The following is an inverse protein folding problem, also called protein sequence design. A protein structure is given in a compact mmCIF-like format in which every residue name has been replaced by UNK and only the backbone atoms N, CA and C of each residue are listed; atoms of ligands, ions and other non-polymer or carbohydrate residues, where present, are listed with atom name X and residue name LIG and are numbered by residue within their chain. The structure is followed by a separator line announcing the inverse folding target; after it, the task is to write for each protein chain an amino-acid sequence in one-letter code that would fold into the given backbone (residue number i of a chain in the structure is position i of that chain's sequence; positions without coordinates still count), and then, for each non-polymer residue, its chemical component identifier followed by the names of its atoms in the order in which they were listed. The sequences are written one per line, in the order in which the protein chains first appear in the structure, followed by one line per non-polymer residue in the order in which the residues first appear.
data_IF_659067144470
#
_entry.id   IF_659067144470
#
_cell.length_a   1.000
_cell.length_b   1.000
_cell.length_c   1.000
_cell.angle_alpha   90.00
_cell.angle_beta   90.00
_cell.angle_gamma   90.00
#
_symmetry.space_group_name_H-M   'P 1'
#
loop_
_entity.id
_entity.type
_entity.pdbx_description
1 polymer ?
#
# COMPACT_ATOMS: atom_id res chain seq x y z
N UNK A 1 33.46 15.63 -51.58
CA UNK A 1 32.76 14.96 -50.84
C UNK A 1 32.82 14.55 -49.50
N UNK A 2 34.14 15.05 -48.55
CA UNK A 2 34.47 14.55 -47.31
C UNK A 2 34.11 15.09 -46.18
N UNK A 3 33.42 15.68 -45.54
CA UNK A 3 33.38 16.57 -44.35
C UNK A 3 31.70 16.55 -44.12
N UNK A 4 30.97 15.57 -44.76
CA UNK A 4 29.54 15.45 -44.03
C UNK A 4 29.40 14.03 -43.22
N UNK A 5 30.35 13.32 -43.34
CA UNK A 5 30.35 11.96 -42.16
C UNK A 5 30.94 12.36 -41.17
N UNK A 6 31.19 13.56 -40.58
CA UNK A 6 31.52 13.75 -39.35
C UNK A 6 31.12 14.99 -38.09
N UNK A 7 29.76 14.93 -38.85
CA UNK A 7 28.82 15.81 -38.37
C UNK A 7 27.89 14.87 -37.87
N UNK A 8 27.39 13.78 -38.44
CA UNK A 8 26.45 13.12 -38.30
C UNK A 8 26.19 12.21 -37.11
N UNK A 9 27.67 12.17 -36.29
CA UNK A 9 28.41 11.58 -35.06
C UNK A 9 27.49 12.54 -34.10
N UNK A 10 27.86 13.88 -33.72
CA UNK A 10 27.53 14.43 -33.02
C UNK A 10 26.12 14.47 -32.64
N UNK A 11 25.18 14.50 -33.59
CA UNK A 11 23.93 14.23 -33.38
C UNK A 11 23.35 12.76 -33.04
N UNK A 12 24.03 11.90 -32.74
CA UNK A 12 23.75 11.04 -32.38
C UNK A 12 23.86 10.43 -30.70
N UNK A 13 24.24 11.61 -30.05
CA UNK A 13 24.82 11.10 -28.64
C UNK A 13 23.93 11.67 -28.00
N UNK A 14 22.92 12.35 -28.10
CA UNK A 14 22.28 13.20 -27.00
C UNK A 14 20.59 12.25 -26.48
N UNK A 15 20.58 11.48 -27.03
CA UNK A 15 19.33 10.60 -26.99
C UNK A 15 19.07 9.60 -25.81
N UNK A 16 20.39 9.29 -24.78
CA UNK A 16 20.29 8.24 -23.65
C UNK A 16 20.09 8.90 -22.40
N UNK A 17 20.04 9.86 -22.15
CA UNK A 17 19.68 10.22 -20.46
C UNK A 17 18.34 10.60 -19.84
N UNK A 18 17.50 10.51 -20.45
CA UNK A 18 16.29 10.03 -19.79
C UNK A 18 15.69 8.31 -19.25
N UNK A 19 16.87 8.26 -18.43
CA UNK A 19 16.75 7.31 -17.08
C UNK A 19 15.73 8.33 -16.31
N UNK A 20 14.52 7.71 -16.53
CA UNK A 20 13.37 7.82 -15.25
C UNK A 20 14.23 7.15 -14.33
N UNK A 21 14.89 8.15 -13.14
CA UNK A 21 14.62 7.66 -11.92
C UNK A 21 13.57 7.79 -11.11
N UNK A 22 13.32 6.44 -11.13
CA UNK A 22 11.85 6.64 -10.94
C UNK A 22 12.51 7.17 -9.26
N UNK A 23 12.04 8.08 -8.73
CA UNK A 23 12.46 8.53 -7.12
C UNK A 23 12.04 7.35 -6.35
N UNK A 24 12.98 7.00 -5.64
CA UNK A 24 12.28 6.00 -4.92
C UNK A 24 11.48 6.64 -3.78
N UNK A 25 10.30 6.93 -4.13
CA UNK A 25 9.23 7.26 -3.26
C UNK A 25 9.14 6.03 -2.35
N UNK A 26 9.83 6.60 -1.25
CA UNK A 26 9.70 5.02 0.06
C UNK A 26 8.71 4.69 0.35
N UNK A 27 8.61 3.23 0.20
CA UNK A 27 7.67 2.41 0.83
C UNK A 27 6.87 2.90 2.01
N UNK A 28 7.56 3.52 2.73
CA UNK A 28 7.34 4.10 3.93
C UNK A 28 6.32 5.32 3.85
N UNK A 29 6.79 6.31 2.87
CA UNK A 29 5.77 7.34 2.58
C UNK A 29 4.63 7.01 1.48
N UNK A 30 4.74 5.88 0.91
CA UNK A 30 3.53 5.40 0.20
C UNK A 30 2.61 4.90 1.29
N UNK A 31 3.04 3.80 2.47
CA UNK A 31 2.25 3.29 3.34
C UNK A 31 1.33 3.88 3.94
N UNK A 32 2.20 4.87 4.65
CA UNK A 32 1.23 5.78 5.49
C UNK A 32 0.10 6.34 5.37
N UNK A 33 -1.02 6.28 5.85
CA UNK A 33 -2.59 6.52 5.81
C UNK A 33 -3.53 5.25 5.84
N UNK A 34 -4.33 5.13 5.43
CA UNK A 34 -5.74 4.66 6.09
C UNK A 34 -6.19 3.63 4.72
N UNK A 35 -5.96 2.41 4.89
CA UNK A 35 -6.11 1.62 3.74
C UNK A 35 -7.74 0.98 4.33
N UNK A 36 -8.92 0.33 3.09
CA UNK A 36 -10.45 -0.11 3.26
C UNK A 36 -9.96 -1.25 2.41
N UNK A 37 -11.03 -2.40 3.18
CA UNK A 37 -11.27 -3.22 1.95
C UNK A 37 -12.53 -3.24 2.80
N UNK A 38 -14.04 -3.65 1.52
CA UNK A 38 -15.02 -4.10 1.50
C UNK A 38 -14.98 -5.56 1.16
N UNK A 39 -16.02 -6.43 2.47
CA UNK A 39 -16.33 -7.75 1.96
C UNK A 39 -17.83 -7.32 2.20
N UNK A 40 -18.32 -8.46 1.26
CA UNK A 40 -20.30 -8.78 0.92
C UNK A 40 -20.06 -9.81 1.61
N UNK A 41 -21.00 -10.43 2.88
CA UNK A 41 -21.81 -11.50 3.00
C UNK A 41 -23.09 -11.52 2.68
N UNK A 42 -23.47 -12.93 2.59
CA UNK A 42 -25.18 -12.71 2.53
C UNK A 42 -25.45 -12.15 3.80
N UNK A 43 -25.31 -11.84 4.84
CA UNK A 43 -25.87 -11.54 5.96
C UNK A 43 -25.30 -10.16 6.77
N UNK A 44 -24.24 -9.42 5.94
CA UNK A 44 -24.14 -8.08 6.34
C UNK A 44 -22.80 -7.74 5.54
N UNK A 45 -22.54 -6.49 5.48
CA UNK A 45 -21.64 -5.82 4.80
C UNK A 45 -20.21 -5.80 5.83
N UNK A 46 -19.45 -6.25 5.25
CA UNK A 46 -18.03 -5.83 6.49
C UNK A 46 -17.10 -5.07 5.87
N UNK A 47 -16.44 -3.89 7.18
CA UNK A 47 -15.70 -2.76 6.34
C UNK A 47 -14.53 -3.46 7.21
N UNK A 48 -12.65 -3.63 6.18
CA UNK A 48 -11.83 -3.67 7.33
C UNK A 48 -11.25 -2.43 6.74
N UNK A 49 -10.56 -1.86 8.21
CA UNK A 49 -9.84 -0.57 7.77
C UNK A 49 -8.31 -1.25 8.34
N UNK A 50 -7.14 -0.73 7.62
CA UNK A 50 -5.63 -0.88 8.68
C UNK A 50 -4.97 0.66 7.92
N UNK A 51 -4.94 1.52 9.84
CA UNK A 51 -4.06 2.85 9.59
C UNK A 51 -2.52 2.74 9.62
N UNK A 52 -1.83 2.86 8.87
CA UNK A 52 -0.34 3.22 9.20
C UNK A 52 -0.08 4.11 9.53
N UNK A 53 0.90 4.56 11.01
CA UNK A 53 0.88 5.82 11.36
C UNK A 53 2.56 5.95 11.61
N UNK A 54 3.30 7.05 10.64
CA UNK A 54 3.95 7.36 10.31
C UNK A 54 5.81 7.02 11.72
N UNK A 55 5.06 6.35 12.75
CA UNK A 55 5.62 5.93 13.98
C UNK A 55 5.81 5.07 14.22
N UNK A 56 5.33 3.93 13.17
CA UNK A 56 5.59 2.61 13.30
C UNK A 56 4.62 1.72 14.21
N UNK A 57 3.55 3.00 14.56
CA UNK A 57 1.96 1.94 15.23
C UNK A 57 0.81 1.69 14.10
N UNK A 58 -0.05 1.19 14.18
CA UNK A 58 -0.97 1.27 13.31
C UNK A 58 -2.57 0.60 14.66
N UNK A 59 -3.70 0.67 13.55
CA UNK A 59 -5.17 0.30 14.09
C UNK A 59 -5.59 -0.66 13.06
N UNK A 60 -6.11 -1.64 13.52
CA UNK A 60 -6.70 -2.41 12.75
C UNK A 60 -8.83 -2.26 13.44
N UNK A 61 -9.34 -1.38 12.16
CA UNK A 61 -10.76 -1.63 12.57
C UNK A 61 -12.05 -2.49 11.74
N UNK A 62 -12.51 -3.21 12.15
CA UNK A 62 -13.31 -4.14 11.41
C UNK A 62 -14.57 -3.71 12.12
N UNK A 63 -15.61 -3.36 11.10
CA UNK A 63 -17.20 -3.11 11.31
C UNK A 63 -18.28 -4.15 10.62
N UNK A 64 -19.25 -4.62 10.88
CA UNK A 64 -20.31 -5.15 10.53
C UNK A 64 -21.05 -4.41 10.40
N UNK A 65 -22.01 -4.61 9.14
CA UNK A 65 -23.27 -3.84 8.82
C UNK A 65 -24.54 -4.80 9.11
N UNK A 66 -25.23 -5.39 9.61
CA UNK A 66 -26.25 -6.61 9.09
C UNK A 66 -27.71 -5.96 8.96
N UNK A 67 -28.69 -6.51 8.25
CA UNK A 67 -29.63 -5.98 7.63
C UNK A 67 -30.49 -5.16 8.41
N UNK A 68 -30.64 -5.82 9.12
CA UNK A 68 -31.06 -5.27 10.49
C UNK A 68 -31.23 -3.96 10.99
N UNK A 69 -30.14 -3.48 10.43
CA UNK A 69 -29.71 -1.76 11.14
C UNK A 69 -28.30 -2.08 12.22
N UNK A 70 -28.23 -3.06 13.25
CA UNK A 70 -27.46 -3.81 13.95
C UNK A 70 -25.84 -3.25 13.54
N UNK A 71 -25.00 -2.69 14.36
CA UNK A 71 -23.68 -2.49 13.75
C UNK A 71 -22.65 -3.07 14.66
N UNK A 72 -22.10 -3.96 14.50
CA UNK A 72 -20.88 -4.41 15.45
C UNK A 72 -19.41 -3.51 15.09
N UNK A 73 -18.32 -3.17 15.81
CA UNK A 73 -17.37 -2.62 15.41
C UNK A 73 -15.95 -3.16 16.69
N UNK A 74 -14.68 -3.71 15.74
CA UNK A 74 -13.72 -3.80 16.90
C UNK A 74 -12.40 -2.87 16.80
N UNK A 75 -11.37 -2.55 17.05
CA UNK A 75 -10.73 -2.30 17.21
C UNK A 75 -8.98 -2.60 17.79
N UNK A 76 -7.99 -2.80 17.10
CA UNK A 76 -7.20 -3.29 17.63
C UNK A 76 -6.00 -3.01 17.32
N UNK A 77 -4.73 -2.37 17.71
CA UNK A 77 -3.64 -1.90 17.90
C UNK A 77 -2.92 -3.12 17.47
N UNK A 78 -1.88 -2.31 16.14
CA UNK A 78 -1.03 -3.18 16.02
C UNK A 78 0.87 -2.97 15.76
N UNK A 79 1.92 -3.08 15.74
CA UNK A 79 3.31 -2.63 15.47
C UNK A 79 3.32 -2.88 13.75
N UNK A 80 3.99 -1.90 13.02
CA UNK A 80 4.61 -2.55 11.70
C UNK A 80 5.92 -2.17 11.25
N UNK A 81 6.36 -2.96 10.35
CA UNK A 81 7.99 -2.50 9.50
C UNK A 81 7.82 -2.97 8.32
N UNK A 82 8.83 -2.56 7.61
CA UNK A 82 9.17 -2.67 5.95
C UNK A 82 10.25 -3.50 6.25
N UNK A 83 10.08 -5.12 6.17
CA UNK A 83 11.53 -5.71 5.37
C UNK A 83 11.76 -5.96 3.85
N UNK A 84 12.44 -5.25 3.48
CA UNK A 84 12.78 -5.02 1.94
C UNK A 84 11.16 -4.54 1.16
N UNK A 85 11.01 -5.38 0.26
CA UNK A 85 9.58 -5.16 -0.39
C UNK A 85 8.40 -5.78 0.44
N UNK A 86 8.16 -6.56 1.68
CA UNK A 86 7.55 -6.70 2.22
C UNK A 86 7.17 -6.07 3.80
N UNK A 87 5.76 -5.81 4.04
CA UNK A 87 5.53 -5.09 4.99
C UNK A 87 4.85 -6.09 6.32
N UNK A 88 5.28 -6.44 7.27
CA UNK A 88 5.02 -7.11 8.11
C UNK A 88 4.29 -6.04 9.21
N UNK A 89 2.98 -6.83 9.49
CA UNK A 89 1.58 -6.42 10.37
C UNK A 89 1.99 -7.17 12.01
N UNK A 90 2.49 -6.93 13.04
CA UNK A 90 2.55 -7.41 14.22
C UNK A 90 1.91 -7.52 15.26
N UNK A 91 1.07 -8.14 15.58
CA UNK A 91 -0.59 -7.78 16.63
C UNK A 91 0.13 -8.99 17.61
N UNK A 92 -0.33 -8.55 18.65
CA UNK A 92 0.14 -8.88 20.07
C UNK A 92 1.44 -9.23 20.11
N UNK A 93 2.55 -9.07 19.86
CA UNK A 93 3.67 -9.70 19.68
C UNK A 93 4.51 -10.84 18.79
N UNK A 94 2.87 -11.87 18.63
CA UNK A 94 2.87 -12.82 17.92
C UNK A 94 2.62 -13.41 17.01
N UNK A 95 1.35 -12.64 16.28
CA UNK A 95 0.95 -12.90 14.93
C UNK A 95 1.72 -11.88 13.82
N UNK A 96 1.86 -12.57 12.87
CA UNK A 96 2.74 -11.72 11.82
C UNK A 96 2.19 -12.30 10.76
N UNK A 97 0.95 -10.85 10.18
CA UNK A 97 0.56 -10.42 8.99
C UNK A 97 1.25 -10.23 7.99
N UNK A 98 2.12 -10.17 6.57
CA UNK A 98 2.65 -9.73 5.89
C UNK A 98 2.20 -9.73 4.68
N UNK A 99 2.35 -7.98 4.43
CA UNK A 99 1.55 -7.45 3.37
C UNK A 99 2.58 -7.68 2.27
N UNK A 100 2.31 -7.22 1.02
CA UNK A 100 2.78 -6.57 -0.49
C UNK A 100 2.04 -5.73 -1.02
N UNK A 101 2.73 -4.53 -1.29
CA UNK A 101 2.42 -3.59 -2.52
C UNK A 101 2.05 -4.29 -3.98
N UNK A 102 0.89 -4.68 -4.76
CA UNK A 102 0.75 -4.60 -5.97
C UNK A 102 1.11 -3.93 -6.76
N UNK A 103 1.11 -4.53 -8.54
CA UNK A 103 1.45 -2.87 -9.21
C UNK A 103 0.66 -1.97 -9.04
N UNK A 104 -1.14 -1.69 -8.91
CA UNK A 104 -1.79 -0.79 -8.99
C UNK A 104 -1.85 0.15 -7.72
N UNK A 105 -0.86 -0.61 -6.71
CA UNK A 105 -1.05 0.14 -5.35
C UNK A 105 -1.44 0.01 -4.60
N UNK A 106 -2.25 -1.61 -4.53
CA UNK A 106 -3.41 -1.53 -3.48
C UNK A 106 -2.16 -2.76 -2.35
N UNK A 107 -2.70 -3.10 -0.93
CA UNK A 107 -2.05 -4.00 -0.07
C UNK A 107 -2.75 -5.10 -0.40
N UNK A 108 -1.53 -6.23 -0.23
CA UNK A 108 -2.74 -7.84 -0.71
C UNK A 108 -1.84 -8.80 0.83
N UNK A 109 -2.37 -9.21 1.16
CA UNK A 109 -1.86 -10.31 1.87
C UNK A 109 -0.93 -11.30 1.42
N UNK A 110 0.33 -11.54 1.66
CA UNK A 110 1.07 -12.25 0.58
C UNK A 110 0.97 -13.56 0.91
N UNK A 111 0.52 -13.91 1.52
CA UNK A 111 0.05 -15.89 2.04
C UNK A 111 -1.83 -16.23 0.98
N UNK A 112 -2.51 -15.00 1.06
CA UNK A 112 -3.53 -15.41 -0.16
C UNK A 112 -4.11 -14.48 -0.90
N UNK A 113 -5.05 -15.09 -1.77
CA UNK A 113 -5.77 -14.58 -2.07
C UNK A 113 -6.77 -13.83 -1.90
N UNK A 114 -6.42 -12.76 -1.23
CA UNK A 114 -7.88 -12.12 -0.30
C UNK A 114 -8.21 -10.54 -1.75
N UNK A 115 -9.44 -10.52 -1.07
CA UNK A 115 -9.15 -9.09 -1.73
C UNK A 115 -8.20 -7.68 -1.12
N UNK A 116 -8.03 -7.08 -2.04
CA UNK A 116 -7.24 -6.51 -1.65
C UNK A 116 -7.49 -4.95 -0.95
N UNK A 117 -6.98 -4.41 -0.28
CA UNK A 117 -6.90 -3.40 0.53
C UNK A 117 -6.96 -1.75 -0.41
N UNK A 118 -7.42 -0.88 -0.70
CA UNK A 118 -6.88 0.11 -1.22
C UNK A 118 -7.02 1.11 -0.70
N UNK A 119 -5.86 2.28 -0.46
CA UNK A 119 -5.72 3.47 0.01
C UNK A 119 -7.04 4.38 0.06
N UNK A 120 -7.65 4.60 0.81
CA UNK A 120 -8.66 5.82 1.01
C UNK A 120 -8.30 7.31 1.49
N UNK A 121 -7.42 7.49 2.13
CA UNK A 121 -6.72 8.37 3.22
C UNK A 121 -5.33 8.60 2.84
N UNK A 122 -4.51 9.61 3.10
CA UNK A 122 -2.86 9.97 3.10
C UNK A 122 -2.75 10.14 4.98
N UNK A 123 -4.31 11.01 5.32
CA UNK A 123 -4.53 11.39 6.67
C UNK A 123 -4.46 10.29 7.73
N UNK A 124 -4.02 9.78 8.78
CA UNK A 124 -4.38 9.09 10.09
C UNK A 124 -5.09 9.79 11.25
N UNK A 125 -5.44 11.00 11.68
CA UNK A 125 -5.82 12.08 12.22
C UNK A 125 -6.80 11.45 12.81
N UNK A 126 -7.75 10.71 12.33
CA UNK A 126 -9.05 10.45 12.81
C UNK A 126 -9.12 8.99 13.50
N UNK A 127 -8.33 8.75 13.40
CA UNK A 127 -8.49 7.20 13.79
C UNK A 127 -7.11 6.99 15.25
#
# INVERSE_FOLDING_TARGET
MKNLFNKLYFLLLVVMVTSCSKDEISLNDTLVGVWERMDSNPEFNSSSKLVFASDHSGLSVNSNTFDTGEMTSTVSEFKWEILGDEISVIKNDVNEDVYLLNSKGELVLNILQDKPFSKISDNTQNY
#
